data_IF_733249747537
#
_entry.id   IF_733249747537
#
_cell.length_a   1.000
_cell.length_b   1.000
_cell.length_c   1.000
_cell.angle_alpha   90.00
_cell.angle_beta   90.00
_cell.angle_gamma   90.00
#
_symmetry.space_group_name_H-M   'P 1'
#
loop_
_entity.id
_entity.type
_entity.pdbx_description
1 polymer ?
#
# COMPACT_ATOMS: atom_id res chain seq x y z
N UNK A 1 -29.81 -19.99 9.26
CA UNK A 1 -29.29 -18.89 9.04
C UNK A 1 -28.73 -18.44 10.36
N UNK A 2 -27.35 -18.48 9.85
CA UNK A 2 -26.31 -18.32 11.13
C UNK A 2 -26.10 -16.87 11.14
N UNK A 3 -26.18 -16.33 12.68
CA UNK A 3 -26.61 -14.97 12.78
C UNK A 3 -24.83 -14.48 12.95
N UNK A 4 -24.54 -13.69 12.18
CA UNK A 4 -23.22 -13.04 12.05
C UNK A 4 -23.10 -12.46 13.49
N UNK A 5 -22.90 -12.26 14.34
CA UNK A 5 -22.54 -12.11 15.91
C UNK A 5 -21.13 -11.32 15.36
N UNK A 6 -21.47 -9.90 15.64
CA UNK A 6 -20.40 -9.01 15.61
C UNK A 6 -19.98 -9.12 16.68
N UNK A 7 -18.80 -9.61 16.73
CA UNK A 7 -17.89 -9.41 18.23
C UNK A 7 -17.93 -8.13 18.72
N UNK A 8 -18.13 -7.92 19.92
CA UNK A 8 -18.39 -6.79 20.59
C UNK A 8 -17.05 -6.50 21.19
N UNK A 9 -16.70 -5.35 21.38
CA UNK A 9 -15.23 -4.96 21.46
C UNK A 9 -14.37 -6.11 21.98
N UNK A 10 -13.26 -6.41 21.31
CA UNK A 10 -12.80 -7.14 21.72
C UNK A 10 -11.69 -6.36 23.17
N UNK A 11 -11.43 -7.01 24.54
CA UNK A 11 -10.91 -6.63 25.37
C UNK A 11 -9.48 -6.13 25.34
N UNK A 12 -8.75 -5.20 25.97
CA UNK A 12 -7.07 -5.77 25.50
C UNK A 12 -6.61 -7.04 25.73
N UNK A 13 -7.17 -7.57 27.15
CA UNK A 13 -6.53 -8.78 27.25
C UNK A 13 -6.69 -9.80 26.48
N UNK A 14 -7.55 -10.11 25.30
CA UNK A 14 -8.12 -11.30 24.50
C UNK A 14 -7.19 -10.75 23.56
N UNK A 15 -7.03 -9.29 23.19
CA UNK A 15 -6.42 -8.78 22.25
C UNK A 15 -5.13 -9.06 21.74
N UNK A 16 -4.54 -9.29 23.48
CA UNK A 16 -3.06 -9.20 23.79
C UNK A 16 -2.60 -10.91 23.49
N UNK A 17 -3.61 -11.87 24.45
CA UNK A 17 -3.14 -13.22 24.08
C UNK A 17 -3.67 -13.44 22.47
N UNK A 18 -4.65 -13.00 21.90
CA UNK A 18 -4.49 -13.12 20.44
C UNK A 18 -2.99 -12.90 19.57
N UNK A 19 -2.67 -11.85 19.84
CA UNK A 19 -1.16 -11.54 19.28
C UNK A 19 -0.24 -12.03 20.08
N UNK A 20 -0.28 -12.58 21.74
CA UNK A 20 1.09 -13.28 21.45
C UNK A 20 1.10 -14.75 20.92
N UNK A 21 -0.18 -15.22 20.93
CA UNK A 21 -0.99 -16.56 20.33
C UNK A 21 0.37 -16.41 18.42
N UNK A 22 -0.64 -15.64 18.07
CA UNK A 22 0.19 -15.17 16.14
C UNK A 22 1.87 -14.68 16.44
N UNK A 23 2.44 -14.07 17.80
CA UNK A 23 3.39 -14.25 17.29
C UNK A 23 4.53 -15.31 17.67
N UNK A 24 3.71 -16.13 18.88
CA UNK A 24 4.54 -16.99 19.63
C UNK A 24 4.63 -18.64 17.75
N UNK A 25 3.72 -18.84 16.88
CA UNK A 25 3.74 -19.21 16.12
C UNK A 25 4.61 -18.70 14.83
N UNK A 26 4.72 -18.12 14.23
CA UNK A 26 5.65 -17.35 13.99
C UNK A 26 7.06 -16.77 14.19
N UNK A 27 8.15 -16.77 13.29
CA UNK A 27 9.58 -16.66 13.69
C UNK A 27 9.64 -15.24 13.62
N UNK A 28 9.10 -14.24 14.23
CA UNK A 28 9.32 -13.41 14.10
C UNK A 28 10.68 -12.18 14.73
N UNK A 29 10.85 -11.78 13.18
CA UNK A 29 12.39 -11.31 13.69
C UNK A 29 12.43 -9.60 13.35
N UNK A 30 12.90 -8.49 14.34
CA UNK A 30 12.69 -7.60 14.11
C UNK A 30 14.07 -7.01 13.63
N UNK A 31 13.98 -6.19 11.90
CA UNK A 31 14.99 -5.80 11.52
C UNK A 31 15.38 -4.20 11.81
N UNK A 32 16.24 -3.60 11.67
CA UNK A 32 17.00 -2.55 11.65
C UNK A 32 16.43 -1.89 10.11
N UNK A 33 15.89 -0.38 10.55
CA UNK A 33 15.70 0.30 9.17
C UNK A 33 16.64 0.49 8.62
N UNK A 34 16.90 0.82 7.41
CA UNK A 34 18.68 1.07 6.96
C UNK A 34 18.07 2.68 6.55
N UNK A 35 18.64 3.41 7.40
CA UNK A 35 19.03 4.96 7.12
C UNK A 35 19.15 5.62 5.69
N UNK A 36 19.27 5.15 5.22
CA UNK A 36 19.94 5.73 3.38
C UNK A 36 18.50 5.49 2.98
N UNK A 37 17.85 4.54 3.04
CA UNK A 37 16.54 4.07 2.16
C UNK A 37 15.59 5.30 2.72
N UNK A 38 15.48 5.20 4.21
CA UNK A 38 14.51 5.92 4.83
C UNK A 38 14.79 7.25 4.30
N UNK A 39 15.79 8.32 4.24
CA UNK A 39 16.56 9.50 3.88
C UNK A 39 16.26 9.83 2.80
N UNK A 40 16.29 8.73 1.67
CA UNK A 40 16.32 9.18 0.27
C UNK A 40 14.85 8.88 0.47
N UNK A 41 13.49 8.09 0.71
CA UNK A 41 11.94 8.92 0.58
C UNK A 41 12.17 9.63 1.19
N UNK A 42 12.37 9.91 2.23
CA UNK A 42 11.83 11.59 2.87
C UNK A 42 12.21 12.64 1.87
N UNK A 43 13.65 12.75 0.86
CA UNK A 43 14.11 13.50 0.33
C UNK A 43 13.51 13.89 -0.91
N UNK A 44 12.70 12.52 -1.05
CA UNK A 44 11.52 12.37 -2.53
C UNK A 44 9.97 13.26 -2.28
N UNK A 45 9.70 12.84 -0.76
CA UNK A 45 8.12 12.88 -0.62
C UNK A 45 8.05 14.61 -0.35
N UNK A 46 9.35 15.14 0.16
CA UNK A 46 9.14 16.73 0.06
C UNK A 46 9.21 17.47 -0.68
N UNK A 47 9.17 16.59 -1.74
CA UNK A 47 8.96 17.56 -3.73
C UNK A 47 7.62 17.84 -3.66
N UNK A 48 6.79 16.76 -3.01
CA UNK A 48 5.23 17.17 -3.52
C UNK A 48 4.65 17.81 -2.79
N UNK A 49 4.12 18.54 -3.47
CA UNK A 49 3.08 19.56 -3.16
C UNK A 49 1.73 18.74 -1.95
N UNK A 50 1.61 17.62 -2.61
CA UNK A 50 0.87 17.33 -1.58
C UNK A 50 0.99 16.82 -0.53
N UNK A 51 2.15 16.54 -0.07
CA UNK A 51 2.66 15.76 1.20
C UNK A 51 3.39 16.77 2.33
N UNK A 52 2.91 17.36 3.23
CA UNK A 52 3.56 17.72 4.66
C UNK A 52 4.68 17.42 4.81
N UNK A 53 5.48 18.00 5.57
CA UNK A 53 7.01 17.20 5.62
C UNK A 53 6.60 16.09 7.20
N UNK A 54 5.73 16.07 8.08
CA UNK A 54 5.41 15.34 9.27
C UNK A 54 5.29 14.22 8.06
N UNK A 55 3.70 14.15 7.31
CA UNK A 55 3.42 12.79 6.50
C UNK A 55 5.03 12.28 5.63
N UNK A 56 5.68 13.17 5.20
CA UNK A 56 6.88 12.69 4.05
C UNK A 56 7.82 11.68 5.50
N UNK A 57 8.00 12.20 6.47
CA UNK A 57 8.97 11.67 7.44
C UNK A 57 7.91 9.83 8.02
N UNK A 58 6.70 10.51 8.30
CA UNK A 58 5.97 9.15 8.65
C UNK A 58 6.04 7.96 7.75
N UNK A 59 5.75 8.20 5.75
CA UNK A 59 6.04 7.34 4.83
C UNK A 59 7.54 7.24 4.58
N UNK A 60 8.49 7.75 4.79
CA UNK A 60 9.73 7.04 4.83
C UNK A 60 9.78 5.88 5.78
N UNK A 61 9.69 6.44 6.71
CA UNK A 61 9.73 5.81 7.69
C UNK A 61 8.86 3.91 7.56
N UNK A 62 8.17 4.32 7.17
CA UNK A 62 6.90 3.14 6.64
C UNK A 62 7.54 2.29 5.70
N UNK A 63 8.13 3.12 4.71
CA UNK A 63 8.10 2.60 3.16
C UNK A 63 9.55 1.82 3.90
N UNK A 64 10.54 2.47 4.89
CA UNK A 64 12.09 1.72 5.04
C UNK A 64 11.90 0.47 5.85
N UNK A 65 10.45 0.58 6.79
CA UNK A 65 10.36 -0.82 7.57
C UNK A 65 9.90 -1.56 7.38
N UNK A 66 8.88 -1.32 5.85
CA UNK A 66 8.06 -2.78 5.44
C UNK A 66 9.31 -3.69 4.62
N UNK A 67 10.38 -2.82 4.02
CA UNK A 67 11.18 -3.59 3.19
C UNK A 67 11.95 -3.96 3.43
N UNK A 68 12.55 -3.44 4.85
CA UNK A 68 13.46 -4.43 5.74
C UNK A 68 12.92 -5.21 6.67
N UNK A 69 11.45 -5.69 6.63
CA UNK A 69 11.21 -6.57 7.53
C UNK A 69 9.97 -7.39 6.61
N UNK A 70 9.43 -7.12 5.09
CA UNK A 70 8.92 -8.26 4.60
C UNK A 70 9.66 -8.51 3.81
N UNK A 71 11.19 -7.96 3.53
CA UNK A 71 11.97 -8.69 2.25
C UNK A 71 13.28 -8.31 2.74
N UNK A 72 13.48 -8.76 4.09
CA UNK A 72 15.66 -9.07 4.61
C UNK A 72 15.88 -9.58 4.16
N UNK A 73 16.05 -10.22 2.56
CA UNK A 73 16.77 -11.32 1.92
C UNK A 73 17.04 -10.64 0.68
N UNK A 74 16.47 -9.40 0.40
CA UNK A 74 16.46 -8.93 -1.06
C UNK A 74 17.94 -7.90 -1.14
N UNK A 75 18.30 -7.64 -2.05
CA UNK A 75 19.28 -6.99 -2.59
C UNK A 75 19.06 -5.35 -2.46
N UNK A 76 19.85 -4.05 -1.93
CA UNK A 76 19.45 -3.58 -1.24
C UNK A 76 18.68 -2.35 -2.21
N UNK A 77 18.77 -2.56 -3.46
CA UNK A 77 18.63 -2.03 -4.53
C UNK A 77 17.05 -2.26 -4.66
N UNK A 78 16.43 -3.67 -4.59
CA UNK A 78 15.09 -4.12 -4.66
C UNK A 78 14.50 -3.49 -3.56
N UNK A 79 14.91 -3.68 -2.47
CA UNK A 79 14.58 -3.35 -0.96
C UNK A 79 14.55 -1.42 -0.85
N UNK A 80 15.02 -0.73 -1.32
CA UNK A 80 15.20 0.44 -2.05
C UNK A 80 13.51 0.66 -2.62
N UNK A 81 13.43 0.26 -4.29
CA UNK A 81 12.54 0.39 -4.57
C UNK A 81 10.94 -0.06 -3.86
N UNK A 82 11.06 -1.21 -3.31
CA UNK A 82 9.60 -1.66 -2.77
C UNK A 82 8.99 -0.91 -1.66
N UNK A 83 10.78 -0.17 -0.79
CA UNK A 83 10.46 0.97 0.31
C UNK A 83 9.51 2.22 -0.82
N UNK A 84 10.08 2.56 -1.69
CA UNK A 84 9.39 3.36 -2.31
C UNK A 84 7.88 3.48 -3.14
N UNK A 85 7.73 1.98 -3.09
CA UNK A 85 6.21 1.42 -3.72
C UNK A 85 5.47 2.02 -2.40
N UNK A 86 5.79 1.26 -1.39
CA UNK A 86 5.27 1.41 -0.34
C UNK A 86 4.68 2.40 0.44
N UNK A 87 5.98 3.60 0.40
CA UNK A 87 5.61 4.84 0.59
C UNK A 87 4.33 5.39 -0.24
N UNK A 88 4.90 5.31 -1.52
CA UNK A 88 3.78 6.04 -2.77
C UNK A 88 2.18 4.99 -2.15
N UNK A 89 1.93 4.10 -2.04
CA UNK A 89 0.79 3.40 -1.20
C UNK A 89 0.56 4.41 -0.35
N UNK A 90 1.08 3.94 0.63
CA UNK A 90 0.22 4.45 2.07
C UNK A 90 0.44 6.23 1.35
N UNK A 91 0.79 6.95 0.74
CA UNK A 91 0.29 8.83 0.14
C UNK A 91 -0.92 8.62 -0.32
N UNK A 92 -1.13 7.79 -1.40
CA UNK A 92 -2.37 7.54 -2.19
C UNK A 92 -3.47 6.96 -1.15
N UNK A 93 -3.36 5.97 -0.47
CA UNK A 93 -3.97 5.56 0.64
C UNK A 93 -4.73 6.90 1.60
N UNK A 94 -3.75 7.56 2.39
CA UNK A 94 -3.93 8.70 3.45
C UNK A 94 -4.13 9.70 2.23
N UNK A 95 -4.11 10.16 1.56
CA UNK A 95 -4.19 11.60 0.94
C UNK A 95 -4.63 11.53 -0.71
N UNK A 96 -5.35 10.84 -0.90
CA UNK A 96 -5.95 10.53 -2.09
C UNK A 96 -7.16 11.14 -2.27
N UNK A 97 -7.95 11.47 -1.23
CA UNK A 97 -9.29 12.09 -1.47
C UNK A 97 -8.59 13.66 -1.66
N UNK A 98 -7.59 13.84 -1.16
CA UNK A 98 -6.94 15.15 -1.39
C UNK A 98 -6.95 15.59 -3.10
N UNK A 99 -6.71 14.80 -4.13
CA UNK A 99 -6.29 14.68 -5.55
C UNK A 99 -6.90 13.49 -6.33
N UNK A 100 -8.52 13.69 -5.82
CA UNK A 100 -9.13 12.76 -6.12
C UNK A 100 -9.79 12.65 -7.77
N UNK A 101 -9.47 13.63 -8.06
CA UNK A 101 -9.68 13.88 -9.50
C UNK A 101 -8.55 13.56 -10.38
N UNK A 102 -7.54 13.25 -9.73
CA UNK A 102 -5.76 12.72 -10.83
C UNK A 102 -6.27 11.47 -10.30
N UNK A 103 -6.54 11.25 -9.08
CA UNK A 103 -6.46 9.94 -8.76
C UNK A 103 -7.18 8.85 -9.94
N UNK A 104 -9.23 9.34 -9.87
CA UNK A 104 -10.58 8.85 -10.57
C UNK A 104 -9.01 8.93 -12.52
N UNK A 105 -8.39 9.28 -12.40
CA UNK A 105 -8.14 9.43 -13.85
C UNK A 105 -6.49 8.79 -14.47
N UNK A 106 -6.04 8.10 -13.16
CA UNK A 106 -4.42 7.66 -12.90
C UNK A 106 -4.69 6.47 -14.18
N UNK A 107 -5.83 5.62 -14.15
CA UNK A 107 -5.78 4.42 -14.96
C UNK A 107 -5.64 5.09 -16.50
N UNK A 108 -6.74 5.22 -16.74
CA UNK A 108 -6.87 6.26 -18.21
C UNK A 108 -5.86 6.90 -18.79
N UNK A 109 -4.70 7.95 -17.95
CA UNK A 109 -4.16 8.71 -18.24
C UNK A 109 -2.69 7.70 -18.06
N UNK A 110 -2.27 6.85 -17.76
CA UNK A 110 -1.09 5.84 -17.83
C UNK A 110 -1.49 5.02 -19.29
N UNK A 111 -2.31 4.79 -19.41
CA UNK A 111 -2.65 4.17 -20.73
C UNK A 111 -2.40 4.96 -21.91
N UNK A 112 -2.75 6.53 -21.49
CA UNK A 112 -2.95 7.03 -22.90
C UNK A 112 -1.27 7.94 -23.08
N UNK A 113 -0.72 7.61 -22.21
CA UNK A 113 0.60 8.80 -21.48
C UNK A 113 0.23 10.36 -21.34
N UNK A 114 -1.02 10.36 -20.85
CA UNK A 114 -1.58 12.01 -20.40
C UNK A 114 -0.50 12.38 -19.24
N UNK A 115 -0.36 13.72 -19.00
CA UNK A 115 0.16 14.35 -18.27
C UNK A 115 -0.68 13.65 -17.04
N UNK A 116 0.35 13.72 -15.81
CA UNK A 116 -0.02 13.30 -14.22
C UNK A 116 0.05 14.28 -13.34
N UNK A 117 0.10 14.32 -12.22
CA UNK A 117 0.22 15.43 -11.09
C UNK A 117 1.98 14.81 -10.58
N UNK A 118 2.98 15.30 -10.31
CA UNK A 118 3.99 14.83 -9.86
C UNK A 118 4.54 13.70 -9.20
N UNK A 119 3.75 13.52 -7.78
CA UNK A 119 3.16 11.91 -7.35
C UNK A 119 3.04 10.56 -7.81
N UNK A 120 1.55 10.97 -8.67
CA UNK A 120 1.04 9.84 -9.71
C UNK A 120 2.30 9.62 -10.29
N UNK A 121 2.92 10.65 -11.61
CA UNK A 121 4.02 10.41 -12.08
C UNK A 121 4.61 9.30 -11.97
N UNK A 122 5.77 9.81 -10.55
CA UNK A 122 6.98 9.33 -10.34
C UNK A 122 5.95 7.82 -9.94
N UNK A 123 5.21 7.54 -9.15
CA UNK A 123 4.61 6.13 -9.01
C UNK A 123 4.29 5.06 -9.98
N UNK A 124 4.34 5.64 -11.20
CA UNK A 124 3.66 5.01 -12.76
C UNK A 124 5.24 4.38 -13.00
N UNK A 125 6.08 5.72 -12.95
CA UNK A 125 8.10 5.29 -13.57
C UNK A 125 8.34 4.17 -12.48
N UNK A 126 8.16 4.42 -11.31
CA UNK A 126 8.40 3.09 -10.23
C UNK A 126 8.08 1.87 -10.78
N UNK A 127 6.52 1.86 -10.90
CA UNK A 127 5.93 0.46 -11.08
C UNK A 127 6.68 -0.02 -13.01
N UNK A 128 7.00 0.89 -13.68
CA UNK A 128 8.29 0.52 -14.98
C UNK A 128 9.75 -0.35 -14.62
N UNK A 129 10.30 0.46 -13.54
CA UNK A 129 11.57 0.13 -13.02
C UNK A 129 11.41 -1.18 -12.43
N UNK A 130 10.49 -1.59 -11.67
CA UNK A 130 9.93 -2.79 -11.57
C UNK A 130 10.48 -3.86 -12.55
N UNK A 131 10.58 -3.88 -14.06
CA UNK A 131 11.00 -4.43 -14.74
C UNK A 131 12.01 -5.04 -15.29
N UNK A 132 12.89 -4.09 -14.15
CA UNK A 132 14.45 -4.43 -14.40
C UNK A 132 14.99 -5.42 -12.82
N UNK A 133 14.29 -5.70 -12.39
CA UNK A 133 13.90 -6.58 -10.78
C UNK A 133 13.22 -7.88 -10.92
N UNK A 134 12.46 -8.19 -11.95
CA UNK A 134 11.48 -8.88 -11.74
C UNK A 134 10.90 -9.34 -12.93
N UNK A 135 10.86 -10.80 -12.95
CA UNK A 135 10.01 -11.06 -14.37
C UNK A 135 9.19 -10.71 -14.80
N UNK A 136 8.49 -10.76 -16.15
CA UNK A 136 7.13 -10.30 -16.91
C UNK A 136 5.92 -10.90 -15.71
N UNK A 137 6.04 -11.38 -15.63
CA UNK A 137 4.84 -11.84 -14.27
C UNK A 137 4.59 -11.34 -13.73
N UNK A 138 5.57 -11.25 -12.88
CA UNK A 138 5.47 -10.56 -11.18
C UNK A 138 5.38 -9.10 -11.74
N UNK A 139 5.98 -8.47 -12.80
CA UNK A 139 6.01 -6.71 -13.03
C UNK A 139 4.17 -6.86 -13.41
N UNK A 140 3.29 -7.96 -14.07
CA UNK A 140 2.41 -7.57 -14.57
C UNK A 140 1.00 -8.01 -13.54
N UNK A 141 1.64 -8.41 -12.31
CA UNK A 141 1.59 -8.71 -11.21
C UNK A 141 1.19 -7.37 -10.04
N UNK A 142 2.82 -6.60 -10.46
CA UNK A 142 2.77 -5.32 -9.61
C UNK A 142 1.65 -4.84 -10.26
N UNK A 143 1.89 -4.33 -11.69
CA UNK A 143 0.85 -3.49 -12.34
C UNK A 143 -0.73 -3.27 -12.17
N UNK A 144 -1.07 -4.82 -12.51
CA UNK A 144 -2.40 -5.32 -11.86
C UNK A 144 -2.67 -4.86 -10.68
N UNK A 145 -2.19 -5.05 -9.50
CA UNK A 145 -2.44 -5.03 -8.22
C UNK A 145 -2.14 -2.99 -7.64
N UNK A 146 -1.35 -2.71 -8.74
CA UNK A 146 -1.26 -1.07 -8.29
C UNK A 146 -2.41 -0.51 -8.93
N UNK A 147 -3.11 -1.07 -10.02
CA UNK A 147 -4.24 -0.41 -10.82
C UNK A 147 -5.50 -0.64 -9.65
N UNK A 148 -5.66 -1.74 -9.35
CA UNK A 148 -6.60 -2.32 -8.68
C UNK A 148 -6.58 -1.65 -7.32
N UNK A 149 -5.85 -1.11 -6.64
CA UNK A 149 -5.70 -0.81 -5.41
C UNK A 149 -5.85 1.08 -5.63
N UNK A 150 -5.44 1.85 -6.47
CA UNK A 150 -5.59 3.29 -6.82
C UNK A 150 -7.20 3.15 -7.29
N UNK A 151 -7.67 2.40 -8.21
CA UNK A 151 -9.37 2.59 -8.07
C UNK A 151 -10.42 2.34 -7.25
N UNK A 152 -10.00 1.50 -6.02
CA UNK A 152 -10.45 1.27 -4.74
C UNK A 152 -10.08 2.22 -4.08
N UNK A 153 -9.24 2.58 -3.96
CA UNK A 153 -8.88 3.99 -3.01
C UNK A 153 -10.07 4.68 -3.29
N UNK A 154 -10.26 5.03 -4.86
CA UNK A 154 -11.35 6.06 -5.45
C UNK A 154 -12.36 5.96 -4.55
N UNK A 155 -13.07 4.29 -4.78
CA UNK A 155 -14.21 3.95 -4.65
C UNK A 155 -14.58 4.34 -2.82
N UNK A 156 -13.20 4.15 -2.01
CA UNK A 156 -13.73 3.83 -0.78
C UNK A 156 -13.52 5.48 -0.05
N UNK A 157 -12.92 6.50 -1.01
CA UNK A 157 -12.98 8.13 -0.62
C UNK A 157 -14.27 8.58 -1.18
N UNK A 158 -14.71 8.12 -1.73
CA UNK A 158 -16.63 8.34 -2.86
C UNK A 158 -17.75 7.56 -2.19
N UNK A 159 -17.36 6.45 -1.42
CA UNK A 159 -18.38 5.53 -0.42
C UNK A 159 -18.37 6.56 0.68
N UNK A 160 -17.34 6.32 1.90
CA UNK A 160 -17.04 6.55 3.29
C UNK A 160 -17.40 5.35 3.94
N UNK A 161 -18.48 5.10 3.86
CA UNK A 161 -18.81 3.88 4.30
C UNK A 161 -19.56 2.47 3.85
N UNK A 162 -18.86 1.84 3.27
CA UNK A 162 -19.08 0.32 3.17
C UNK A 162 -20.20 -0.48 4.19
N UNK A 163 -21.38 -0.23 3.74
CA UNK A 163 -22.24 -1.18 4.39
C UNK A 163 -22.51 -2.80 3.97
N UNK A 164 -22.14 -3.47 4.93
CA UNK A 164 -22.03 -5.34 4.17
C UNK A 164 -23.38 -5.52 4.17
N UNK A 165 -23.46 -5.67 2.53
CA UNK A 165 -25.17 -6.43 2.14
C UNK A 165 -24.95 -7.77 1.98
N UNK A 166 -26.10 -8.30 2.64
CA UNK A 166 -26.65 -9.49 2.37
C UNK A 166 -26.63 -10.06 1.01
N UNK A 167 -26.40 -9.51 0.05
CA UNK A 167 -27.18 -10.24 -1.32
C UNK A 167 -25.03 -10.01 -1.87
N UNK A 168 -24.20 -9.36 -1.04
CA UNK A 168 -23.15 -9.44 -1.10
C UNK A 168 -21.89 -10.14 -0.13
N UNK A 169 -22.17 -11.12 0.38
CA UNK A 169 -21.41 -11.74 1.80
C UNK A 169 -19.99 -11.62 1.49
N UNK A 170 -19.65 -11.69 0.14
CA UNK A 170 -18.10 -12.17 0.17
C UNK A 170 -17.74 -10.69 -0.80
N UNK A 171 -18.17 -9.62 -0.37
CA UNK A 171 -17.72 -8.11 -0.63
C UNK A 171 -16.52 -7.71 -0.07
N UNK A 172 -16.72 -7.96 1.64
CA UNK A 172 -15.32 -6.76 2.23
C UNK A 172 -14.12 -7.40 1.92
N UNK A 173 -14.20 -9.13 1.64
CA UNK A 173 -13.05 -10.01 1.38
C UNK A 173 -12.34 -9.27 0.17
N UNK A 174 -13.38 -9.82 -0.83
CA UNK A 174 -13.22 -9.01 -2.05
C UNK A 174 -12.26 -7.86 -2.35
N UNK A 175 -12.81 -6.64 -1.55
CA UNK A 175 -12.37 -5.63 -1.42
C UNK A 175 -10.89 -5.62 -0.76
N UNK A 176 -10.97 -6.23 0.02
CA UNK A 176 -9.78 -6.07 1.02
C UNK A 176 -8.61 -6.66 0.15
N UNK A 177 -8.58 -8.17 -1.09
CA UNK A 177 -7.98 -8.28 -1.71
C UNK A 177 -7.58 -6.83 -3.13
N UNK A 178 -8.66 -6.40 -3.83
CA UNK A 178 -8.34 -5.23 -4.11
C UNK A 178 -7.29 -3.95 -3.36
N UNK A 179 -7.61 -4.00 -2.36
CA UNK A 179 -6.69 -2.93 -1.49
C UNK A 179 -5.72 -3.26 -0.79
N UNK A 180 -5.11 -4.32 -0.46
CA UNK A 180 -4.42 -5.16 0.36
C UNK A 180 -3.10 -5.47 -1.14
N UNK A 181 -3.14 -5.14 -2.27
CA UNK A 181 -2.07 -5.10 -3.07
C UNK A 181 -1.64 -6.95 -3.08
N UNK A 182 -2.26 -7.89 -2.75
CA UNK A 182 -1.65 -9.11 -2.26
C UNK A 182 -1.07 -9.71 -3.12
N UNK A 183 -1.30 -9.89 -4.51
CA UNK A 183 -0.43 -10.05 -5.80
C UNK A 183 0.69 -9.14 -5.90
N UNK A 184 1.25 -8.00 -5.56
CA UNK A 184 2.32 -7.07 -5.84
C UNK A 184 3.24 -7.59 -4.63
N UNK A 185 2.70 -7.70 -3.55
CA UNK A 185 3.93 -8.41 -2.20
C UNK A 185 3.88 -10.11 -2.14
N UNK A 186 3.42 -10.81 -2.71
CA UNK A 186 3.76 -12.18 -3.14
C UNK A 186 5.06 -12.19 -3.94
#
# INVERSE_FOLDING_TARGET
>A
MATSHCPGPISKEDYKELLCRFLSKNAFKTAKNDPDIENTILNRFLKYDQISEAKAKYLALHGASSAEHFYPLHQKEIRQAVAFYTAYLGAIDDLGPDFLADLRLFRHDVFHEAPQIPLLRDYKKLCEEFGEYYTAFSTDKITVGTINFTSSTVLEAETHDFKKLSTAPNFPHYFRFMTGLVEAYA
#
